data_IF_250255856139
#
_entry.id   IF_250255856139
#
_cell.length_a   1.000
_cell.length_b   1.000
_cell.length_c   1.000
_cell.angle_alpha   90.00
_cell.angle_beta   90.00
_cell.angle_gamma   90.00
#
_symmetry.space_group_name_H-M   'P 1'
#
loop_
_entity.id
_entity.type
_entity.pdbx_description
1 polymer ?
#
# COMPACT_ATOMS: atom_id res chain seq x y z
N UNK A 1 -24.09 119.68 -43.72
CA UNK A 1 -24.39 120.05 -45.28
C UNK A 1 -23.14 119.35 -46.19
N UNK A 2 -23.22 118.89 -46.85
CA UNK A 2 -21.71 118.60 -47.76
C UNK A 2 -20.95 118.23 -47.64
N UNK A 3 -20.13 116.85 -48.25
CA UNK A 3 -20.22 115.57 -48.89
C UNK A 3 -18.74 114.88 -48.65
N UNK A 4 -19.00 113.33 -48.61
CA UNK A 4 -19.67 112.74 -49.41
C UNK A 4 -18.46 112.96 -50.84
N UNK A 5 -17.35 112.20 -51.15
CA UNK A 5 -16.90 111.43 -52.27
C UNK A 5 -15.35 111.04 -52.01
N UNK A 6 -15.12 109.61 -51.76
CA UNK A 6 -14.07 108.92 -52.73
C UNK A 6 -14.05 107.76 -51.84
N UNK A 7 -14.79 106.42 -52.28
CA UNK A 7 -14.63 105.22 -52.34
C UNK A 7 -14.10 104.90 -53.73
N UNK A 8 -13.75 104.75 -54.24
CA UNK A 8 -12.70 103.78 -55.36
C UNK A 8 -11.49 103.26 -55.83
N UNK A 9 -10.53 102.96 -55.11
CA UNK A 9 -9.51 102.62 -55.20
C UNK A 9 -8.57 101.20 -54.74
N UNK A 10 -9.21 100.93 -53.33
CA UNK A 10 -8.34 99.57 -52.61
C UNK A 10 -8.97 98.15 -53.03
N UNK A 11 -9.40 97.92 -53.98
CA UNK A 11 -9.68 96.25 -54.44
C UNK A 11 -8.95 95.87 -55.19
N UNK A 12 -7.74 96.43 -55.61
CA UNK A 12 -6.90 95.65 -56.45
C UNK A 12 -5.64 95.47 -55.79
N UNK A 13 -5.48 95.52 -54.17
CA UNK A 13 -4.13 95.20 -53.58
C UNK A 13 -4.15 94.02 -52.67
N UNK A 14 -5.35 93.73 -52.51
CA UNK A 14 -5.77 92.39 -50.85
C UNK A 14 -5.46 91.03 -52.16
N UNK A 15 -5.95 91.32 -53.39
CA UNK A 15 -5.96 89.87 -54.09
C UNK A 15 -4.42 89.83 -55.00
N UNK A 16 -3.73 90.25 -54.50
CA UNK A 16 -2.18 90.07 -55.30
C UNK A 16 -1.21 89.68 -54.27
N UNK A 17 -1.85 90.21 -52.72
CA UNK A 17 -0.79 89.90 -51.96
C UNK A 17 -1.22 88.28 -51.54
N UNK A 18 -2.48 88.05 -51.17
CA UNK A 18 -2.90 86.84 -51.17
C UNK A 18 -2.61 85.78 -52.26
N UNK A 19 -2.12 86.06 -53.66
CA UNK A 19 -2.23 85.21 -54.94
C UNK A 19 0.03 85.34 -54.52
N UNK A 20 0.47 86.20 -54.13
CA UNK A 20 2.06 85.85 -53.55
C UNK A 20 2.27 85.16 -52.68
N UNK A 21 1.45 84.79 -51.06
CA UNK A 21 1.48 84.02 -50.55
C UNK A 21 1.23 83.17 -50.13
N UNK A 22 0.25 82.49 -51.59
CA UNK A 22 -0.47 81.21 -51.82
C UNK A 22 1.17 80.25 -52.72
N UNK A 23 1.89 81.08 -53.41
CA UNK A 23 3.25 80.97 -54.53
C UNK A 23 4.33 80.97 -53.46
N UNK A 24 4.46 81.45 -52.31
CA UNK A 24 5.41 81.31 -51.60
C UNK A 24 4.94 80.02 -50.52
N UNK A 25 3.74 79.96 -50.09
CA UNK A 25 3.72 78.67 -49.41
C UNK A 25 3.70 77.29 -49.74
N UNK A 26 3.57 77.44 -51.54
CA UNK A 26 3.89 76.36 -52.14
C UNK A 26 5.09 76.14 -52.60
N UNK A 27 6.19 76.76 -53.11
CA UNK A 27 7.38 76.70 -52.92
C UNK A 27 8.46 76.14 -51.52
N UNK A 28 7.53 76.91 -49.87
CA UNK A 28 8.47 76.46 -49.40
C UNK A 28 7.94 74.85 -48.94
N UNK A 29 6.57 74.70 -49.70
CA UNK A 29 6.40 73.24 -49.18
C UNK A 29 7.52 71.85 -50.07
N UNK A 30 7.71 72.49 -51.50
CA UNK A 30 8.70 71.94 -52.40
C UNK A 30 9.63 71.94 -51.98
N UNK A 31 10.59 72.99 -51.37
CA UNK A 31 11.48 73.15 -50.94
C UNK A 31 11.89 72.03 -49.68
N UNK A 32 11.08 72.41 -48.74
CA UNK A 32 11.10 70.84 -47.56
C UNK A 32 11.00 69.94 -47.78
N UNK A 33 9.77 69.72 -49.47
CA UNK A 33 9.83 67.92 -49.55
C UNK A 33 11.05 67.64 -50.12
N UNK A 34 12.03 68.73 -50.70
CA UNK A 34 12.99 68.47 -51.88
C UNK A 34 14.11 68.33 -50.78
N UNK A 35 14.08 68.93 -49.48
CA UNK A 35 15.08 69.07 -48.59
C UNK A 35 15.19 67.71 -47.72
N UNK A 36 13.74 67.51 -47.62
CA UNK A 36 13.48 66.06 -46.99
C UNK A 36 13.84 64.64 -47.56
N UNK A 37 14.43 64.58 -48.63
CA UNK A 37 14.67 63.44 -49.45
C UNK A 37 13.85 62.39 -49.46
N UNK A 38 12.35 62.64 -49.76
CA UNK A 38 10.81 61.79 -49.29
C UNK A 38 10.72 61.18 -50.50
N UNK A 39 11.57 60.45 -50.66
CA UNK A 39 11.67 59.24 -52.19
C UNK A 39 10.31 58.78 -51.96
N UNK A 40 9.69 58.69 -53.03
CA UNK A 40 8.11 57.50 -52.76
C UNK A 40 7.81 56.53 -52.75
N UNK A 41 9.72 56.16 -53.22
CA UNK A 41 9.84 54.70 -52.29
C UNK A 41 9.77 54.66 -51.32
N UNK A 42 8.60 54.51 -50.46
CA UNK A 42 8.58 53.69 -49.23
C UNK A 42 9.36 52.48 -48.91
N UNK A 43 10.73 51.78 -49.61
CA UNK A 43 10.91 51.17 -49.39
C UNK A 43 10.40 50.42 -47.72
N UNK A 44 9.86 50.01 -47.43
CA UNK A 44 9.27 49.13 -45.97
C UNK A 44 10.45 48.62 -45.29
N UNK A 45 11.31 49.05 -44.20
CA UNK A 45 12.58 48.55 -43.95
C UNK A 45 12.05 48.39 -43.15
N UNK A 46 11.94 46.38 -42.61
CA UNK A 46 11.98 45.76 -41.67
C UNK A 46 11.50 45.77 -40.37
N UNK A 47 10.43 46.44 -39.97
CA UNK A 47 9.86 46.57 -38.63
C UNK A 47 9.02 45.17 -38.40
N UNK A 48 8.89 44.30 -39.57
CA UNK A 48 8.84 42.97 -38.81
C UNK A 48 9.67 41.98 -38.31
N UNK A 49 10.80 41.98 -38.50
CA UNK A 49 12.08 41.55 -37.79
C UNK A 49 12.10 41.46 -36.32
N UNK A 50 12.32 42.85 -36.05
CA UNK A 50 12.00 43.14 -34.73
C UNK A 50 10.49 42.39 -33.69
N UNK A 51 8.81 43.36 -34.94
CA UNK A 51 8.24 42.64 -34.20
C UNK A 51 8.22 41.00 -33.67
N UNK A 52 8.54 39.83 -34.71
CA UNK A 52 8.61 38.82 -34.68
C UNK A 52 9.82 38.34 -33.58
N UNK A 53 10.83 39.08 -33.48
CA UNK A 53 11.79 38.86 -32.03
C UNK A 53 11.27 39.33 -31.10
N UNK A 54 10.79 40.20 -31.03
CA UNK A 54 9.62 40.54 -29.96
C UNK A 54 8.88 39.95 -29.22
N UNK A 55 8.15 39.49 -30.05
CA UNK A 55 6.75 38.56 -30.07
C UNK A 55 7.18 36.90 -29.30
N UNK A 56 7.97 37.12 -30.04
CA UNK A 56 8.54 35.42 -29.87
C UNK A 56 9.10 35.23 -28.30
N UNK A 57 10.06 36.29 -28.25
CA UNK A 57 10.52 36.27 -26.53
C UNK A 57 9.49 36.41 -25.67
N UNK A 58 8.12 36.96 -26.02
CA UNK A 58 6.94 36.98 -24.84
C UNK A 58 5.86 35.94 -25.02
N UNK A 59 5.86 35.38 -26.19
CA UNK A 59 4.90 33.97 -26.22
C UNK A 59 6.41 32.88 -25.78
N UNK A 60 7.32 32.46 -25.75
CA UNK A 60 8.44 31.80 -25.30
C UNK A 60 8.37 31.64 -23.73
N UNK A 61 8.48 33.17 -22.94
CA UNK A 61 8.86 33.50 -21.64
C UNK A 61 7.16 33.08 -21.35
N UNK A 62 5.85 33.49 -21.43
CA UNK A 62 4.93 33.12 -21.40
C UNK A 62 4.76 31.41 -21.48
N UNK A 63 5.20 31.01 -22.41
CA UNK A 63 5.05 28.90 -22.26
C UNK A 63 5.82 28.47 -20.90
N UNK A 64 7.02 29.21 -20.65
CA UNK A 64 8.24 28.90 -19.94
C UNK A 64 7.31 29.16 -18.65
N UNK A 65 6.63 30.42 -18.15
CA UNK A 65 5.90 30.44 -17.03
C UNK A 65 5.08 29.72 -16.90
N UNK A 66 4.11 29.18 -17.79
CA UNK A 66 3.32 28.14 -17.84
C UNK A 66 3.45 27.36 -17.66
N UNK A 67 4.95 26.41 -18.13
CA UNK A 67 5.24 25.44 -18.05
C UNK A 67 5.77 25.08 -16.73
N UNK A 68 6.53 26.14 -16.43
CA UNK A 68 7.26 26.10 -14.61
C UNK A 68 5.70 26.26 -13.87
N UNK A 69 5.20 26.57 -13.72
CA UNK A 69 3.43 26.83 -12.90
C UNK A 69 2.73 25.58 -12.83
N UNK A 70 2.80 25.08 -13.79
CA UNK A 70 2.28 23.87 -14.52
C UNK A 70 3.33 22.45 -13.89
N UNK A 71 4.50 22.77 -13.84
CA UNK A 71 5.41 22.08 -13.02
C UNK A 71 5.31 22.35 -11.51
N UNK A 72 5.39 23.70 -10.84
CA UNK A 72 5.04 23.89 -9.95
C UNK A 72 3.48 23.37 -9.02
N UNK A 73 2.46 23.21 -9.85
CA UNK A 73 1.27 22.62 -9.40
C UNK A 73 1.49 21.66 -9.49
N UNK A 74 2.64 20.80 -10.68
CA UNK A 74 2.36 18.83 -10.11
C UNK A 74 3.44 18.62 -9.28
N UNK A 75 4.66 19.71 -8.87
CA UNK A 75 5.18 19.46 -7.91
C UNK A 75 4.80 20.03 -6.72
N UNK A 76 4.22 21.05 -6.18
CA UNK A 76 3.64 21.46 -5.25
C UNK A 76 2.19 20.85 -4.61
N UNK A 77 2.03 19.93 -5.13
CA UNK A 77 0.92 18.97 -4.10
C UNK A 77 1.44 17.96 -3.98
N UNK A 78 2.53 18.00 -2.85
CA UNK A 78 3.43 16.58 -2.83
C UNK A 78 2.75 15.14 -3.05
N UNK A 79 2.92 14.73 -4.29
CA UNK A 79 1.87 13.50 -4.32
C UNK A 79 3.44 12.61 -3.91
N UNK A 80 3.49 12.54 -2.62
CA UNK A 80 4.14 11.48 -1.40
C UNK A 80 2.95 10.72 -1.17
N UNK A 81 2.46 9.74 -1.99
CA UNK A 81 1.30 9.31 -1.68
C UNK A 81 2.08 7.68 -0.88
N UNK A 82 0.91 7.56 0.53
CA UNK A 82 1.56 6.46 1.38
C UNK A 82 1.26 5.49 0.61
N UNK A 83 1.75 4.34 0.54
CA UNK A 83 2.35 3.07 0.31
C UNK A 83 0.86 1.89 0.94
N UNK A 84 -0.18 1.26 0.51
CA UNK A 84 -0.96 0.39 0.68
C UNK A 84 -0.84 -1.15 0.64
N UNK A 85 -1.66 -1.27 2.38
CA UNK A 85 -1.37 -2.81 2.11
C UNK A 85 -2.97 -2.83 2.04
N UNK A 86 -3.41 -3.85 0.99
CA UNK A 86 -4.88 -4.39 0.20
C UNK A 86 -4.66 -5.88 0.17
N UNK A 87 -5.82 -6.58 0.47
CA UNK A 87 -6.44 -7.59 0.02
C UNK A 87 -5.79 -8.85 0.64
N UNK A 88 -5.54 -8.02 2.26
CA UNK A 88 -5.15 -9.55 2.98
C UNK A 88 -6.09 -9.80 3.20
N UNK A 89 -5.66 -11.81 3.37
CA UNK A 89 -6.15 -12.55 3.65
C UNK A 89 -4.89 -13.53 4.60
N UNK A 90 -5.77 -14.58 5.32
CA UNK A 90 -5.12 -15.65 6.23
C UNK A 90 -6.02 -16.56 6.28
N UNK A 91 -5.34 -17.75 5.83
CA UNK A 91 -5.85 -18.73 5.83
C UNK A 91 -5.18 -20.14 6.62
N UNK A 92 -5.50 -21.02 7.13
CA UNK A 92 -4.79 -21.84 8.25
C UNK A 92 -4.31 -23.25 7.26
N UNK A 93 -3.39 -23.70 7.06
CA UNK A 93 -3.29 -24.85 6.56
C UNK A 93 -4.34 -26.31 6.88
N UNK A 94 -4.44 -27.53 5.80
CA UNK A 94 -5.26 -28.35 6.07
C UNK A 94 -5.21 -28.83 7.43
N UNK A 95 -4.23 -28.50 8.11
CA UNK A 95 -4.22 -29.44 9.18
C UNK A 95 -3.75 -28.52 10.59
N UNK A 96 -4.13 -27.16 10.59
CA UNK A 96 -4.10 -26.23 11.37
C UNK A 96 -3.28 -25.91 11.79
N UNK A 97 -1.80 -26.28 11.68
CA UNK A 97 -0.66 -26.05 11.39
C UNK A 97 0.11 -24.76 11.44
N UNK A 98 -0.12 -24.28 10.72
CA UNK A 98 0.26 -22.74 10.19
C UNK A 98 -0.92 -22.20 9.55
N UNK A 99 -0.82 -20.56 9.28
CA UNK A 99 -1.28 -20.14 8.85
C UNK A 99 -0.49 -19.34 7.49
N UNK A 100 -1.23 -19.50 6.17
CA UNK A 100 -0.77 -18.64 5.30
C UNK A 100 -1.54 -16.85 5.26
N UNK A 101 -0.52 -16.12 5.12
CA UNK A 101 -1.07 -14.64 4.94
C UNK A 101 -0.48 -14.16 3.94
N UNK A 102 -1.63 -13.84 2.68
CA UNK A 102 -1.14 -13.15 1.82
C UNK A 102 -1.84 -11.87 1.71
N UNK A 103 -1.22 -10.82 0.54
CA UNK A 103 -1.53 -9.13 0.83
C UNK A 103 -1.15 -8.81 -0.46
N UNK A 104 -1.69 -7.83 -1.07
CA UNK A 104 -0.90 -6.69 -1.89
C UNK A 104 -0.74 -5.38 -1.53
N UNK A 105 0.91 -4.79 -2.38
CA UNK A 105 0.87 -3.68 -1.93
C UNK A 105 0.93 -2.27 -2.81
N UNK A 106 0.06 -1.59 -2.65
CA UNK A 106 -0.31 -0.81 -3.80
C UNK A 106 0.38 1.01 -3.82
N UNK A 107 0.90 1.17 -4.33
CA UNK A 107 1.88 2.10 -4.31
C UNK A 107 2.46 2.64 -5.75
N UNK A 108 2.10 3.81 -5.95
CA UNK A 108 2.36 4.76 -7.11
C UNK A 108 4.12 4.95 -7.04
N UNK A 109 4.64 4.77 -6.20
CA UNK A 109 6.58 4.73 -6.45
C UNK A 109 7.15 3.53 -5.60
N UNK A 110 7.70 3.56 -6.00
CA UNK A 110 8.90 1.86 -6.02
C UNK A 110 8.90 1.57 -4.24
N UNK A 111 8.69 0.63 -3.74
CA UNK A 111 8.83 0.13 -2.48
C UNK A 111 10.31 0.30 -1.57
N UNK A 112 10.75 0.01 -0.48
CA UNK A 112 12.12 0.05 -0.09
C UNK A 112 12.43 -1.12 0.21
N UNK A 113 11.16 -1.33 1.12
CA UNK A 113 11.42 -2.39 1.83
C UNK A 113 9.65 -2.82 2.66
N UNK A 114 9.33 -3.87 2.86
CA UNK A 114 8.10 -5.18 3.24
C UNK A 114 8.96 -6.05 4.19
N UNK A 115 8.33 -5.59 5.53
CA UNK A 115 8.38 -6.33 6.45
C UNK A 115 7.38 -7.18 7.49
N UNK A 116 7.68 -7.90 8.29
CA UNK A 116 6.46 -8.58 8.98
C UNK A 116 7.08 -8.56 10.54
N UNK A 117 6.25 -8.65 10.80
CA UNK A 117 6.99 -9.10 13.13
C UNK A 117 5.44 -9.56 13.06
N UNK A 118 5.50 -11.06 14.32
CA UNK A 118 4.36 -11.82 14.18
C UNK A 118 4.97 -11.97 16.56
N UNK A 119 4.04 -11.26 16.68
CA UNK A 119 4.21 -10.98 18.35
C UNK A 119 5.86 -10.45 18.39
N UNK A 120 5.97 -9.25 18.04
CA UNK A 120 7.18 -8.52 17.78
C UNK A 120 8.47 -9.28 17.28
N UNK A 121 8.32 -10.41 16.99
CA UNK A 121 9.55 -11.16 16.35
C UNK A 121 9.94 -11.16 14.88
N UNK A 122 10.37 -10.23 13.89
CA UNK A 122 10.97 -10.09 12.40
C UNK A 122 10.58 -11.79 12.43
N UNK A 123 9.79 -11.77 11.09
CA UNK A 123 9.71 -13.15 10.46
C UNK A 123 9.99 -13.46 9.14
N UNK A 124 10.01 -14.16 7.58
CA UNK A 124 10.29 -13.67 6.48
C UNK A 124 9.26 -13.46 5.76
N UNK A 125 9.50 -12.75 4.82
CA UNK A 125 8.47 -12.22 3.93
C UNK A 125 8.90 -12.68 2.55
N UNK A 126 7.82 -13.38 1.95
CA UNK A 126 8.59 -14.17 0.67
C UNK A 126 7.40 -13.56 -0.60
N UNK A 127 8.06 -13.03 -1.67
CA UNK A 127 7.35 -12.56 -2.89
C UNK A 127 6.39 -12.92 -4.06
N UNK A 128 5.49 -13.09 -4.10
CA UNK A 128 4.51 -13.41 -4.86
C UNK A 128 4.61 -13.62 -6.79
N UNK A 129 5.46 -11.86 -7.03
CA UNK A 129 4.93 -11.48 -7.67
C UNK A 129 4.72 -10.03 -8.28
N UNK A 130 4.09 -9.32 -8.77
CA UNK A 130 3.12 -8.26 -9.09
C UNK A 130 3.19 -7.54 -7.89
N UNK A 131 3.81 -7.31 -7.07
CA UNK A 131 3.33 -6.32 -5.38
C UNK A 131 2.39 -7.57 -4.77
N UNK A 132 2.67 -8.74 -4.86
CA UNK A 132 1.80 -9.89 -3.99
C UNK A 132 3.22 -10.08 -3.13
N UNK A 133 3.00 -10.02 -1.38
CA UNK A 133 3.26 -10.90 -0.83
C UNK A 133 3.27 -12.42 -0.19
N UNK A 134 3.74 -13.10 0.38
CA UNK A 134 3.09 -13.97 1.40
C UNK A 134 4.06 -14.59 2.27
N UNK A 135 3.25 -14.91 3.79
CA UNK A 135 4.16 -14.87 5.02
C UNK A 135 3.16 -15.95 5.33
N UNK A 136 4.61 -17.41 6.10
CA UNK A 136 3.94 -18.78 6.62
C UNK A 136 4.46 -18.34 8.41
N UNK A 137 3.04 -18.32 8.92
CA UNK A 137 3.26 -18.44 10.07
C UNK A 137 2.69 -19.81 11.27
N UNK A 138 3.52 -19.81 12.54
CA UNK A 138 3.65 -21.33 12.96
C UNK A 138 2.53 -21.22 14.66
N UNK A 139 2.67 -20.00 14.85
CA UNK A 139 1.52 -19.89 16.10
C UNK A 139 0.80 -18.58 16.22
N UNK A 140 -0.25 -18.70 17.19
CA UNK A 140 -1.20 -17.79 16.82
C UNK A 140 -0.61 -16.84 17.61
N UNK A 141 -1.55 -15.12 17.66
CA UNK A 141 -0.66 -14.18 17.99
C UNK A 141 -1.19 -12.57 16.90
N UNK A 142 -0.23 -11.67 16.85
CA UNK A 142 -0.51 -10.31 16.44
C UNK A 142 0.56 -9.98 15.59
N UNK A 143 0.07 -10.02 14.05
CA UNK A 143 0.97 -10.09 12.75
C UNK A 143 0.87 -8.30 12.48
N UNK A 144 1.72 -8.24 12.40
CA UNK A 144 1.91 -6.76 12.30
C UNK A 144 2.90 -6.81 10.88
N UNK A 145 2.41 -6.16 9.82
CA UNK A 145 2.95 -5.46 8.56
C UNK A 145 3.44 -4.31 8.52
N UNK A 146 4.42 -4.38 7.65
CA UNK A 146 4.77 -2.93 7.51
C UNK A 146 5.66 -2.69 6.19
N UNK A 147 5.20 -1.68 5.44
CA UNK A 147 5.83 -1.11 4.02
C UNK A 147 6.43 0.05 3.80
N UNK A 148 7.54 0.10 3.27
CA UNK A 148 8.06 1.66 3.83
C UNK A 148 8.84 1.99 2.14
N UNK A 149 8.20 2.98 1.42
CA UNK A 149 8.43 3.58 0.33
C UNK A 149 9.86 4.01 0.03
N UNK A 150 10.98 3.86 -0.99
CA UNK A 150 11.95 4.65 -1.45
C UNK A 150 12.27 6.28 -0.69
N UNK A 151 10.48 6.72 -0.25
CA UNK A 151 10.56 8.29 0.05
C UNK A 151 10.34 8.25 1.33
N UNK A 152 10.59 7.07 2.18
CA UNK A 152 10.69 6.89 3.57
C UNK A 152 9.55 6.59 3.94
N UNK A 153 8.05 7.04 3.61
CA UNK A 153 7.05 6.74 4.12
C UNK A 153 6.40 5.65 4.66
N UNK A 154 6.40 5.20 5.59
CA UNK A 154 5.44 4.12 6.13
C UNK A 154 3.85 3.78 5.98
N UNK A 155 3.96 2.45 5.86
CA UNK A 155 2.59 2.25 6.17
C UNK A 155 2.42 0.65 7.05
N UNK A 156 1.15 0.49 7.73
CA UNK A 156 1.41 -0.25 8.88
C UNK A 156 -0.03 -1.22 9.09
N UNK A 157 -0.35 -2.34 8.66
CA UNK A 157 -1.62 -3.35 8.74
C UNK A 157 -1.30 -4.19 10.05
N UNK A 158 -2.26 -4.05 10.84
CA UNK A 158 -2.36 -5.25 12.25
C UNK A 158 -3.01 -6.34 11.41
N UNK A 159 -2.81 -7.55 12.20
CA UNK A 159 -3.92 -8.82 11.76
C UNK A 159 -3.76 -9.87 13.14
N UNK A 160 -5.19 -10.14 13.38
CA UNK A 160 -4.65 -11.56 14.73
C UNK A 160 -4.59 -12.59 13.50
N UNK A 161 -3.59 -13.96 14.31
CA UNK A 161 -3.60 -14.66 14.02
C UNK A 161 -4.27 -15.53 14.71
N UNK A 162 -5.74 -16.72 14.92
CA UNK A 162 -5.87 -17.27 15.95
C UNK A 162 -6.75 -18.93 15.16
N UNK A 163 -5.79 -18.92 13.97
CA UNK A 163 -6.65 -19.88 12.97
C UNK A 163 -5.67 -21.27 13.31
N UNK A 164 -4.50 -21.28 14.22
CA UNK A 164 -4.01 -22.45 14.53
C UNK A 164 -4.39 -23.18 15.57
N UNK A 165 -4.23 -24.60 15.51
CA UNK A 165 -4.58 -25.45 16.75
C UNK A 165 -3.32 -25.73 17.65
N UNK A 166 -3.23 -24.61 19.35
CA UNK A 166 -2.52 -25.07 19.76
C UNK A 166 -2.98 -25.51 20.78
N UNK A 167 -3.73 -26.89 20.96
CA UNK A 167 -4.02 -27.12 21.93
C UNK A 167 -4.61 -28.81 21.88
N UNK A 168 -3.86 -29.67 22.62
CA UNK A 168 -3.71 -30.97 23.32
C UNK A 168 -4.54 -31.44 23.27
N UNK A 169 -5.35 -32.71 22.98
CA UNK A 169 -6.43 -33.76 22.96
C UNK A 169 -6.72 -33.39 24.67
N UNK A 170 -7.81 -33.86 24.93
CA UNK A 170 -8.04 -34.26 26.57
C UNK A 170 -8.70 -35.44 26.82
N UNK A 171 -8.55 -36.01 28.13
CA UNK A 171 -9.59 -37.03 28.31
C UNK A 171 -10.51 -36.93 29.07
N UNK A 172 -11.74 -37.13 28.49
CA UNK A 172 -13.13 -36.88 28.64
C UNK A 172 -13.41 -37.66 29.92
N UNK A 173 -13.37 -39.24 29.76
CA UNK A 173 -13.75 -39.56 31.35
C UNK A 173 -13.09 -41.09 30.58
N UNK A 174 -12.81 -42.09 31.77
CA UNK A 174 -12.10 -43.43 31.35
C UNK A 174 -13.32 -44.04 32.40
N UNK A 175 -12.79 -45.68 32.61
CA UNK A 175 -13.79 -46.80 32.68
C UNK A 175 -12.75 -47.96 33.04
N UNK A 176 -12.29 -48.61 33.71
CA UNK A 176 -11.28 -49.74 34.07
C UNK A 176 -12.72 -50.79 33.77
N UNK A 177 -12.71 -51.79 33.06
CA UNK A 177 -13.05 -53.07 32.59
C UNK A 177 -12.61 -54.32 32.66
N UNK A 178 -12.16 -54.65 33.74
CA UNK A 178 -11.78 -56.49 34.02
C UNK A 178 -9.82 -55.85 33.96
N UNK A 179 -9.55 -56.19 33.07
CA UNK A 179 -8.14 -56.50 32.52
C UNK A 179 -7.61 -54.94 31.73
N UNK A 180 -8.58 -54.10 31.30
CA UNK A 180 -8.09 -53.46 30.44
C UNK A 180 -9.14 -51.61 30.92
N UNK A 181 -8.59 -50.94 30.45
CA UNK A 181 -8.73 -49.67 30.60
C UNK A 181 -8.98 -48.81 29.05
N UNK A 182 -10.71 -48.70 29.38
CA UNK A 182 -11.39 -47.90 28.09
C UNK A 182 -11.03 -45.98 28.53
N UNK A 183 -10.68 -44.96 27.65
CA UNK A 183 -10.52 -44.09 27.91
C UNK A 183 -10.90 -43.19 26.77
N UNK A 184 -11.89 -42.05 27.18
CA UNK A 184 -12.44 -40.97 25.91
C UNK A 184 -11.75 -40.19 25.92
N UNK A 185 -11.17 -39.71 24.53
CA UNK A 185 -10.58 -38.70 24.18
C UNK A 185 -11.03 -37.59 23.52
N UNK A 186 -10.86 -36.60 23.38
CA UNK A 186 -11.21 -35.56 22.42
C UNK A 186 -10.69 -34.24 21.94
N UNK A 187 -10.38 -34.29 21.06
CA UNK A 187 -9.55 -32.85 20.82
C UNK A 187 -10.25 -31.59 20.79
N UNK A 188 -9.71 -30.47 21.20
CA UNK A 188 -10.54 -29.57 21.40
C UNK A 188 -9.98 -28.39 20.52
N UNK A 189 -9.19 -28.35 19.40
CA UNK A 189 -8.72 -27.54 18.83
C UNK A 189 -8.64 -27.64 17.08
N UNK A 190 -9.77 -28.59 16.90
CA UNK A 190 -10.26 -28.65 15.79
C UNK A 190 -9.31 -29.23 14.66
N UNK A 191 -7.77 -29.69 15.00
CA UNK A 191 -6.89 -30.68 13.75
C UNK A 191 -7.54 -32.02 14.08
N UNK A 192 -8.57 -32.73 14.98
CA UNK A 192 -8.28 -34.10 15.19
C UNK A 192 -7.04 -35.13 16.28
N UNK A 193 -7.76 -35.74 17.00
CA UNK A 193 -6.87 -36.80 17.74
C UNK A 193 -5.83 -37.77 16.40
N UNK A 194 -5.13 -37.67 16.51
CA UNK A 194 -4.22 -38.55 15.74
C UNK A 194 -4.04 -40.30 16.37
N UNK A 195 -5.02 -40.91 16.47
CA UNK A 195 -5.02 -42.70 17.11
C UNK A 195 -4.07 -43.36 16.56
N UNK A 196 -3.30 -43.33 15.48
CA UNK A 196 -2.14 -44.46 14.96
C UNK A 196 -0.82 -43.58 15.46
N UNK A 197 -1.02 -42.94 15.66
CA UNK A 197 0.16 -42.44 16.59
C UNK A 197 -0.21 -42.21 18.76
N UNK A 198 -1.09 -42.83 18.78
CA UNK A 198 -1.17 -42.98 19.84
C UNK A 198 -0.40 -44.01 20.71
N UNK A 199 0.40 -44.03 21.90
CA UNK A 199 1.08 -45.27 22.38
C UNK A 199 1.27 -45.01 23.89
N UNK A 200 1.42 -46.19 25.30
CA UNK A 200 2.01 -45.70 26.27
C UNK A 200 3.24 -46.20 26.47
N UNK A 201 3.95 -45.28 27.51
CA UNK A 201 5.48 -46.24 27.80
C UNK A 201 5.29 -46.61 29.08
N UNK A 202 6.31 -47.32 29.75
CA UNK A 202 6.35 -48.20 30.88
C UNK A 202 8.26 -48.49 31.06
N UNK A 203 8.48 -48.95 31.73
CA UNK A 203 9.85 -49.14 32.32
C UNK A 203 9.93 -50.16 31.44
N UNK A 204 9.24 -51.20 31.04
CA UNK A 204 9.67 -52.37 29.92
C UNK A 204 9.67 -52.11 28.95
N UNK A 205 8.95 -50.67 28.12
CA UNK A 205 8.91 -50.46 26.93
C UNK A 205 7.59 -49.51 26.50
N UNK A 206 7.36 -49.48 25.24
CA UNK A 206 6.21 -48.67 24.94
C UNK A 206 5.39 -49.98 24.08
N UNK A 207 3.95 -49.75 24.55
CA UNK A 207 3.07 -50.53 24.50
C UNK A 207 1.72 -49.57 23.39
N UNK A 208 1.18 -50.19 22.30
CA UNK A 208 0.39 -49.93 22.04
C UNK A 208 -1.19 -50.07 22.32
N UNK A 209 -2.44 -48.95 21.70
CA UNK A 209 -3.43 -49.57 21.93
C UNK A 209 -3.80 -51.19 21.65
N UNK A 210 -4.87 -51.91 22.40
CA UNK A 210 -5.23 -53.16 21.63
C UNK A 210 -6.39 -52.57 21.20
N UNK A 211 -7.37 -51.41 21.13
CA UNK A 211 -7.73 -51.18 19.87
C UNK A 211 -8.55 -49.59 20.29
N UNK A 212 -8.95 -49.22 19.41
CA UNK A 212 -9.43 -47.44 19.33
C UNK A 212 -10.74 -47.57 18.04
N UNK A 213 -11.81 -46.35 18.71
CA UNK A 213 -12.89 -46.23 17.93
C UNK A 213 -12.51 -44.55 17.63
N UNK A 214 -12.09 -44.51 16.40
CA UNK A 214 -12.17 -42.64 16.32
C UNK A 214 -13.64 -42.15 16.08
N UNK A 215 -14.73 -42.57 15.85
CA UNK A 215 -15.83 -42.34 15.92
C UNK A 215 -16.27 -41.99 17.37
N UNK A 216 -16.56 -42.77 18.09
CA UNK A 216 -16.68 -42.75 19.84
C UNK A 216 -15.55 -41.71 20.76
N UNK A 217 -14.26 -41.80 19.94
CA UNK A 217 -13.19 -41.08 20.75
C UNK A 217 -12.36 -42.17 21.57
N UNK A 218 -12.76 -43.43 20.97
CA UNK A 218 -12.05 -44.78 22.24
C UNK A 218 -11.18 -44.91 22.03
N UNK A 219 -10.13 -45.07 23.07
CA UNK A 219 -9.20 -46.04 23.42
C UNK A 219 -9.10 -46.85 24.07
N UNK A 220 -8.11 -48.15 24.01
CA UNK A 220 -8.56 -49.31 25.28
C UNK A 220 -6.86 -49.73 25.38
N UNK A 221 -6.65 -49.85 26.29
CA UNK A 221 -5.32 -50.49 26.88
C UNK A 221 -5.25 -51.39 27.95
N UNK A 222 -4.64 -52.08 28.08
CA UNK A 222 -3.95 -52.96 29.25
C UNK A 222 -4.16 -52.08 31.00
N UNK A 223 -4.90 -52.88 31.47
CA UNK A 223 -4.58 -51.84 32.57
C UNK A 223 -3.64 -52.14 33.56
N UNK A 224 -2.36 -51.40 33.98
CA UNK A 224 -1.00 -50.91 33.73
C UNK A 224 -1.21 -52.21 35.15
N UNK A 225 0.31 -53.02 34.80
CA UNK A 225 0.57 -53.18 35.88
C UNK A 225 2.11 -52.56 36.45
N UNK A 226 2.47 -52.03 36.18
CA UNK A 226 3.57 -50.18 36.62
C UNK A 226 2.94 -49.51 35.77
N UNK A 227 3.86 -48.41 36.00
CA UNK A 227 3.39 -47.14 35.83
C UNK A 227 3.64 -46.74 34.34
N UNK A 228 2.20 -46.06 34.11
CA UNK A 228 2.27 -46.27 32.58
C UNK A 228 1.99 -45.05 31.86
N UNK A 229 2.33 -44.45 31.26
CA UNK A 229 2.63 -42.92 30.46
C UNK A 229 2.12 -42.84 29.29
N UNK A 230 0.73 -42.57 29.52
CA UNK A 230 -0.04 -42.64 27.83
C UNK A 230 0.51 -41.22 27.03
N UNK A 231 0.40 -41.17 26.02
CA UNK A 231 0.93 -40.07 25.22
C UNK A 231 -0.12 -40.30 24.01
N UNK A 232 -1.48 -39.26 24.26
CA UNK A 232 -2.30 -39.13 23.26
C UNK A 232 -1.98 -37.79 22.23
N UNK A 233 -1.47 -37.57 20.63
CA UNK A 233 -1.31 -36.72 19.66
C UNK A 233 -2.39 -35.87 19.46
N UNK A 234 -2.69 -35.18 18.90
CA UNK A 234 -3.61 -34.77 17.71
C UNK A 234 -3.04 -34.56 16.44
N UNK A 235 -3.51 -34.24 15.43
CA UNK A 235 -2.76 -34.54 13.78
C UNK A 235 -2.09 -33.25 13.75
N UNK A 236 -1.88 -32.06 14.73
CA UNK A 236 -0.99 -30.85 14.40
C UNK A 236 0.50 -31.05 15.75
N UNK A 237 0.53 -32.18 15.62
CA UNK A 237 1.90 -32.16 16.83
C UNK A 237 1.45 -32.10 18.00
N UNK A 238 0.05 -31.73 18.65
CA UNK A 238 0.14 -31.47 20.57
C UNK A 238 0.34 -32.61 20.73
N UNK A 239 0.07 -32.79 22.27
CA UNK A 239 0.15 -33.70 22.86
C UNK A 239 -0.57 -33.82 24.22
N UNK A 240 -1.08 -34.73 24.60
CA UNK A 240 -1.18 -35.13 26.23
C UNK A 240 -0.09 -35.88 26.60
N UNK A 241 -0.16 -36.15 27.77
CA UNK A 241 0.42 -37.14 28.54
C UNK A 241 0.08 -37.22 29.74
N UNK A 242 -0.47 -38.37 29.80
CA UNK A 242 -1.38 -38.96 31.33
C UNK A 242 -0.70 -39.97 31.63
N UNK A 243 -0.39 -40.08 33.28
CA UNK A 243 0.45 -41.10 33.91
C UNK A 243 -0.93 -41.38 34.49
N UNK A 244 -0.79 -42.95 34.28
CA UNK A 244 -1.41 -44.21 34.91
C UNK A 244 -0.80 -44.98 35.86
N UNK A 245 -1.08 -45.21 37.11
CA UNK A 245 -0.27 -45.88 38.00
C UNK A 245 -1.19 -47.39 38.09
N UNK A 246 -0.75 -48.43 38.53
CA UNK A 246 -0.87 -49.95 39.09
C UNK A 246 -2.08 -49.51 40.18
N UNK A 247 -3.56 -50.37 40.62
CA UNK A 247 -3.81 -50.11 41.44
C UNK A 247 -3.04 -50.54 42.61
N UNK A 248 -3.19 -49.72 43.34
CA UNK A 248 -2.39 -50.12 45.06
C UNK A 248 -3.13 -51.24 45.85
N UNK A 249 -2.35 -52.87 45.76
CA UNK A 249 -2.64 -54.12 46.26
C UNK A 249 -2.74 -53.43 48.48
N UNK A 250 -2.35 -52.57 48.56
CA UNK A 250 -2.40 -52.26 50.30
C UNK A 250 -3.61 -51.91 50.90
N UNK A 251 -4.48 -52.53 50.72
CA UNK A 251 -5.64 -52.36 51.72
C UNK A 251 -6.90 -52.93 51.51
N UNK A 252 -7.01 -54.40 52.10
CA UNK A 252 -7.76 -55.19 52.57
C UNK A 252 -7.47 -56.40 53.16
N UNK A 253 -6.97 -56.04 54.47
CA UNK A 253 -6.92 -57.18 55.75
C UNK A 253 -7.04 -56.51 57.08
N UNK A 254 -8.39 -55.50 57.51
CA UNK A 254 -8.44 -55.75 59.31
C UNK A 254 -9.58 -55.24 58.87
N UNK A 255 -10.46 -56.04 59.46
CA UNK A 255 -11.24 -56.16 60.75
C UNK A 255 -11.89 -57.47 60.71
N UNK A 256 -11.67 -58.47 62.23
CA UNK A 256 -12.12 -58.97 62.82
C UNK A 256 -13.25 -58.48 63.86
#
# INVERSE_FOLDING_TARGET
MKHEENNRTNRHSEASDFLHDKKAADQLFQNIVSELELNPSLTRHSGCAYHRRFIGRYVLRGTCVLAAACLFAFCGTGFLQKPAISRVKAAPSSNAASATVTFQVDALFPVRDVSASLNEKTINVDTLGNNGYSIEVSENGYLLLEVVSISGIRSEQGLSIDSIDDQAPVIVSHMHTGSLIEIHVRDIGDSGVDYDGIYATTSSGTIKPESFDAADGLVVFPYPSEDMYITIPDKNGNRLVSLLQPADESGTEESR
#
